data_IF_084853549803
#
_entry.id   IF_084853549803
#
_cell.length_a   1.000
_cell.length_b   1.000
_cell.length_c   1.000
_cell.angle_alpha   90.00
_cell.angle_beta   90.00
_cell.angle_gamma   90.00
#
_symmetry.space_group_name_H-M   'P 1'
#
loop_
_entity.id
_entity.type
_entity.pdbx_description
1 polymer ?
#
# COMPACT_ATOMS: atom_id res chain seq x y z
N UNK A 1 7.52 -47.83 39.89
CA UNK A 1 6.51 -46.50 40.50
C UNK A 1 6.76 -45.33 39.59
N UNK A 2 6.41 -44.76 38.81
CA UNK A 2 6.89 -44.16 37.83
C UNK A 2 6.74 -42.62 37.93
N UNK A 3 6.94 -41.82 37.83
CA UNK A 3 6.77 -40.14 37.28
C UNK A 3 7.55 -39.41 36.24
N UNK A 4 6.68 -40.19 35.38
CA UNK A 4 7.75 -38.98 33.41
C UNK A 4 7.12 -37.99 33.98
N UNK A 5 8.06 -37.12 33.92
CA UNK A 5 7.85 -35.40 33.63
C UNK A 5 7.67 -35.33 31.76
N UNK A 6 6.70 -35.25 31.52
CA UNK A 6 6.31 -35.13 30.12
C UNK A 6 6.74 -33.41 29.94
N UNK A 7 7.73 -33.43 29.35
CA UNK A 7 7.64 -31.58 28.98
C UNK A 7 6.98 -31.40 27.20
N UNK A 8 5.66 -31.24 27.59
CA UNK A 8 4.67 -31.11 26.95
C UNK A 8 5.09 -29.46 27.09
N UNK A 9 5.51 -28.82 26.50
CA UNK A 9 5.68 -27.11 25.86
C UNK A 9 5.29 -27.47 24.66
N UNK A 10 3.73 -27.50 24.36
CA UNK A 10 2.95 -27.10 23.71
C UNK A 10 3.17 -25.55 22.71
N UNK A 11 3.74 -25.76 21.48
CA UNK A 11 3.98 -25.01 20.42
C UNK A 11 3.45 -23.40 20.45
N UNK A 12 4.53 -22.48 21.26
CA UNK A 12 3.70 -21.32 21.71
C UNK A 12 3.60 -20.63 20.19
N UNK A 13 2.51 -20.93 19.42
CA UNK A 13 1.74 -20.17 18.51
C UNK A 13 2.19 -18.61 18.71
N UNK A 14 3.04 -17.99 18.17
CA UNK A 14 3.22 -16.74 17.90
C UNK A 14 2.83 -16.70 16.85
N UNK A 15 1.21 -16.11 16.85
CA UNK A 15 0.34 -14.96 15.86
C UNK A 15 1.05 -14.06 15.46
N UNK A 16 1.58 -13.96 14.93
CA UNK A 16 2.44 -12.57 14.30
C UNK A 16 0.73 -11.60 14.63
N UNK A 17 1.05 -10.84 15.58
CA UNK A 17 -0.05 -9.61 16.19
C UNK A 17 -0.24 -8.82 14.87
N UNK A 18 0.28 -8.59 14.33
CA UNK A 18 0.67 -7.67 13.16
C UNK A 18 -0.41 -8.12 11.93
N UNK A 19 -0.35 -9.62 11.82
CA UNK A 19 -1.47 -10.82 10.52
C UNK A 19 -2.57 -10.31 10.29
N UNK A 20 -3.15 -9.88 11.31
CA UNK A 20 -4.46 -9.65 10.84
C UNK A 20 -4.54 -8.12 10.47
N UNK A 21 -3.63 -7.16 10.97
CA UNK A 21 -3.43 -5.71 10.41
C UNK A 21 -2.52 -5.88 8.90
N UNK A 22 -2.02 -6.93 8.56
CA UNK A 22 -1.49 -6.70 7.37
C UNK A 22 -2.25 -7.12 6.19
N UNK A 23 -3.32 -8.11 6.81
CA UNK A 23 -3.83 -8.34 6.09
C UNK A 23 -5.38 -7.80 5.64
N UNK A 24 -5.66 -7.03 6.48
CA UNK A 24 -6.30 -5.77 6.17
C UNK A 24 -5.63 -4.35 5.40
N UNK A 25 -4.40 -4.46 5.60
CA UNK A 25 -3.79 -3.27 4.81
C UNK A 25 -3.78 -4.09 3.18
N UNK A 26 -3.37 -5.55 2.86
CA UNK A 26 -3.14 -6.22 1.69
C UNK A 26 -5.02 -5.60 0.72
N UNK A 27 -6.16 -6.16 1.80
CA UNK A 27 -7.34 -5.86 0.95
C UNK A 27 -7.50 -4.06 0.94
N UNK A 28 -7.22 -3.10 1.63
CA UNK A 28 -7.31 -2.07 0.98
C UNK A 28 -6.24 -1.82 -0.25
N UNK A 29 -5.05 -2.64 -0.24
CA UNK A 29 -4.68 -2.09 -1.41
C UNK A 29 -4.95 -2.75 -2.65
N UNK A 30 -5.63 -3.62 -2.11
CA UNK A 30 -6.47 -4.33 -3.93
C UNK A 30 -7.51 -3.44 -4.49
N UNK A 31 -8.49 -3.01 -2.91
CA UNK A 31 -9.69 -1.35 -3.39
C UNK A 31 -8.60 -0.44 -3.62
N UNK A 32 -7.29 -0.42 -3.31
CA UNK A 32 -6.95 1.26 -3.69
C UNK A 32 -6.61 0.89 -5.52
N UNK A 33 -6.34 -0.42 -5.80
CA UNK A 33 -5.47 -0.78 -7.28
C UNK A 33 -6.63 -0.55 -8.44
N UNK A 34 -7.82 -0.89 -8.22
CA UNK A 34 -9.35 -0.76 -8.67
C UNK A 34 -9.64 0.82 -9.26
N UNK A 35 -9.05 1.62 -8.42
CA UNK A 35 -9.48 3.17 -8.14
C UNK A 35 -8.36 3.80 -8.92
N UNK A 36 -7.10 3.53 -8.89
CA UNK A 36 -5.67 3.77 -9.27
C UNK A 36 -5.91 3.17 -10.85
N UNK A 37 -6.55 2.24 -11.15
CA UNK A 37 -6.26 1.69 -12.87
C UNK A 37 -7.65 2.36 -13.18
N UNK A 38 -8.76 2.67 -12.50
CA UNK A 38 -10.39 3.55 -13.04
C UNK A 38 -9.89 5.19 -13.46
N UNK A 39 -9.04 5.84 -12.88
CA UNK A 39 -8.24 6.77 -12.89
C UNK A 39 -7.60 6.82 -13.93
N UNK A 40 -6.12 6.00 -14.14
CA UNK A 40 -5.72 5.76 -15.59
C UNK A 40 -6.73 5.58 -16.79
N UNK A 41 -7.33 4.74 -16.73
CA UNK A 41 -8.01 4.80 -17.44
C UNK A 41 -8.88 5.72 -18.81
N UNK A 42 -9.45 6.56 -17.47
CA UNK A 42 -10.23 7.96 -17.77
C UNK A 42 -9.01 9.03 -17.87
N UNK A 43 -7.68 8.54 -18.48
CA UNK A 43 -6.78 9.93 -19.61
C UNK A 43 -6.28 10.67 -18.57
N UNK A 44 -5.99 10.57 -17.52
CA UNK A 44 -5.38 11.08 -16.67
C UNK A 44 -5.83 12.75 -16.22
N UNK A 45 -6.99 13.34 -16.58
CA UNK A 45 -8.15 13.98 -16.20
C UNK A 45 -8.03 13.68 -14.30
N UNK A 46 -6.83 13.44 -14.12
CA UNK A 46 -6.59 14.20 -12.75
C UNK A 46 -6.55 15.52 -12.45
N UNK A 47 -7.86 15.97 -11.97
CA UNK A 47 -8.03 17.06 -11.09
C UNK A 47 -7.25 17.09 -10.43
N UNK A 48 -5.93 18.05 -10.61
CA UNK A 48 -5.01 18.01 -9.58
C UNK A 48 -5.47 18.11 -7.99
N UNK A 49 -6.56 17.90 -7.36
CA UNK A 49 -7.09 18.46 -6.73
C UNK A 49 -7.89 16.75 -6.54
N UNK A 50 -8.45 15.93 -7.07
CA UNK A 50 -9.37 14.53 -6.32
C UNK A 50 -8.67 14.01 -5.45
N UNK A 51 -9.05 14.95 -3.98
CA UNK A 51 -9.33 14.51 -2.29
C UNK A 51 -9.11 12.91 -2.27
N UNK A 52 -9.88 12.14 -2.87
CA UNK A 52 -9.89 10.72 -2.54
C UNK A 52 -8.59 10.48 -3.07
N UNK A 53 -7.96 10.89 -4.04
CA UNK A 53 -6.65 10.18 -4.64
C UNK A 53 -5.44 10.72 -3.82
N UNK A 54 -5.76 11.96 -3.44
CA UNK A 54 -4.49 12.32 -2.38
C UNK A 54 -4.78 11.50 -1.24
N UNK A 55 -5.28 11.54 -0.65
CA UNK A 55 -6.28 10.45 0.49
C UNK A 55 -5.48 9.89 0.78
N UNK A 56 -5.87 8.69 -0.77
CA UNK A 56 -5.32 7.31 -0.88
C UNK A 56 -4.25 6.74 -1.19
N UNK A 57 -3.12 8.12 -1.61
CA UNK A 57 -1.44 8.06 -2.02
C UNK A 57 -1.14 8.10 -0.67
N UNK A 58 -1.48 9.60 0.44
CA UNK A 58 -0.91 9.37 1.61
C UNK A 58 -1.56 8.44 2.63
N UNK A 59 -2.41 7.50 2.34
CA UNK A 59 -2.67 6.60 3.17
C UNK A 59 -1.25 5.14 3.12
N UNK A 60 -1.21 5.28 1.64
CA UNK A 60 -0.22 4.89 1.06
C UNK A 60 1.08 4.94 1.54
N UNK A 61 1.23 5.73 1.66
CA UNK A 61 3.19 6.63 1.90
C UNK A 61 3.07 5.91 3.36
N UNK A 62 2.13 6.24 4.17
CA UNK A 62 1.69 5.64 5.50
C UNK A 62 2.22 4.28 6.09
N UNK A 63 1.15 3.68 5.35
CA UNK A 63 1.12 2.15 5.76
C UNK A 63 1.93 1.35 5.23
N UNK A 64 2.40 2.02 3.94
CA UNK A 64 3.38 0.99 3.55
C UNK A 64 4.80 0.33 3.90
N UNK A 65 5.40 1.60 5.21
CA UNK A 65 6.58 1.54 5.99
C UNK A 65 6.31 0.23 7.64
N UNK A 66 4.80 0.63 7.94
CA UNK A 66 4.61 -0.06 8.93
C UNK A 66 4.40 -1.26 8.87
N UNK A 67 4.03 -1.92 7.43
CA UNK A 67 3.86 -3.07 7.29
C UNK A 67 5.60 -3.88 6.81
N UNK A 68 6.59 -3.02 6.83
CA UNK A 68 7.66 -3.52 5.61
C UNK A 68 7.18 -3.57 4.30
N UNK A 69 6.91 -2.82 3.64
CA UNK A 69 6.71 -2.43 2.14
C UNK A 69 7.27 -1.21 1.72
N UNK A 70 8.54 -0.92 1.94
CA UNK A 70 9.01 0.55 1.62
C UNK A 70 9.01 1.36 0.03
N UNK A 71 9.13 -0.11 -0.36
CA UNK A 71 8.90 0.36 -1.82
C UNK A 71 8.01 0.90 -2.15
N UNK A 72 6.41 0.69 -1.76
CA UNK A 72 5.32 0.73 -2.14
C UNK A 72 5.25 2.11 -1.40
N UNK A 73 5.73 2.56 0.02
CA UNK A 73 5.60 3.79 0.68
C UNK A 73 6.37 4.70 0.19
N UNK A 74 7.70 4.42 -0.71
CA UNK A 74 7.95 5.66 -1.06
C UNK A 74 7.41 5.72 -2.69
N UNK A 75 6.63 5.11 -3.17
CA UNK A 75 6.29 5.58 -5.26
C UNK A 75 4.57 5.94 -4.34
N UNK A 76 3.88 5.59 -3.50
CA UNK A 76 2.81 6.63 -2.98
C UNK A 76 3.51 8.12 -2.91
N UNK A 77 4.57 8.11 -1.78
CA UNK A 77 4.76 9.24 -1.59
C UNK A 77 5.52 10.15 -2.63
N UNK A 78 6.13 9.33 -3.64
CA UNK A 78 6.42 10.03 -5.03
C UNK A 78 4.80 10.76 -5.61
N UNK A 79 4.07 10.06 -5.86
CA UNK A 79 2.95 10.87 -6.39
C UNK A 79 2.05 11.65 -5.74
N UNK A 80 1.98 11.26 -4.39
CA UNK A 80 1.70 12.28 -3.33
C UNK A 80 1.76 13.39 -3.37
N UNK A 81 3.24 13.10 -3.58
CA UNK A 81 4.22 15.32 -4.09
C UNK A 81 3.99 15.41 -5.45
N UNK A 82 4.16 14.54 -5.95
CA UNK A 82 3.51 15.39 -7.54
C UNK A 82 2.76 15.95 -8.13
N UNK A 83 1.31 15.43 -6.63
CA UNK A 83 -0.03 15.60 -6.42
C UNK A 83 -0.40 17.52 -6.06
N UNK A 84 0.61 17.40 -4.45
CA UNK A 84 0.62 18.18 -3.92
C UNK A 84 1.31 19.72 -4.19
N UNK A 85 2.18 19.40 -5.39
CA UNK A 85 2.91 20.19 -5.67
C UNK A 85 2.03 21.42 -5.90
N UNK A 86 2.51 22.94 -5.44
CA UNK A 86 2.08 24.39 -5.77
C UNK A 86 2.06 24.59 -7.47
N UNK A 87 2.91 23.87 -8.02
CA UNK A 87 3.16 24.11 -9.44
C UNK A 87 2.14 23.07 -10.30
N UNK A 88 1.43 22.84 -11.07
CA UNK A 88 1.15 21.45 -12.13
C UNK A 88 2.11 20.85 -12.35
N UNK A 89 2.07 19.65 -11.74
CA UNK A 89 3.42 18.47 -12.24
C UNK A 89 2.84 18.40 -14.08
N UNK A 90 4.49 17.95 -14.38
CA UNK A 90 4.38 17.35 -15.57
C UNK A 90 3.38 16.03 -16.20
N UNK A 91 2.37 16.13 -16.98
CA UNK A 91 1.60 14.89 -16.98
C UNK A 91 1.65 13.67 -17.61
N UNK A 92 3.13 13.83 -18.01
CA UNK A 92 4.31 12.56 -18.41
C UNK A 92 4.53 12.25 -16.92
N UNK A 93 5.33 12.99 -16.01
CA UNK A 93 6.00 12.57 -14.58
C UNK A 93 5.02 12.48 -13.99
N UNK A 94 3.49 12.53 -13.98
CA UNK A 94 2.50 12.10 -13.03
C UNK A 94 1.74 10.84 -13.39
N UNK A 95 1.74 10.76 -14.78
CA UNK A 95 1.75 9.26 -15.27
C UNK A 95 2.31 8.24 -15.08
N UNK A 96 3.49 8.26 -15.11
CA UNK A 96 5.14 7.19 -14.62
C UNK A 96 4.75 7.15 -13.50
N UNK A 97 4.32 8.17 -12.55
CA UNK A 97 4.29 8.13 -11.38
C UNK A 97 3.47 6.70 -10.31
N UNK A 98 1.93 7.19 -11.35
CA UNK A 98 1.05 6.80 -11.56
C UNK A 98 1.18 5.57 -11.60
N UNK A 99 1.42 5.04 -12.72
CA UNK A 99 1.80 4.02 -13.52
C UNK A 99 2.78 2.75 -12.81
N UNK A 100 4.11 3.45 -12.09
CA UNK A 100 4.80 2.81 -10.89
C UNK A 100 4.30 2.73 -9.98
N UNK A 101 3.12 3.22 -9.28
CA UNK A 101 2.69 2.83 -8.38
C UNK A 101 1.49 1.92 -8.19
N UNK A 102 1.12 1.40 -9.41
CA UNK A 102 -0.05 0.58 -9.69
C UNK A 102 0.40 -0.75 -9.76
N UNK A 103 2.13 -0.66 -10.51
CA UNK A 103 2.75 -1.91 -10.97
C UNK A 103 3.06 -2.81 -9.20
N UNK A 104 3.93 -1.70 -8.02
CA UNK A 104 4.16 -1.66 -7.23
C UNK A 104 2.97 -2.75 -6.10
N UNK A 105 1.73 -2.02 -6.24
CA UNK A 105 0.82 -2.89 -5.74
C UNK A 105 0.22 -4.07 -5.91
N UNK A 106 0.14 -4.15 -7.54
CA UNK A 106 0.23 -6.05 -8.10
C UNK A 106 1.76 -6.54 -7.16
N UNK A 107 2.77 -6.20 -7.20
CA UNK A 107 3.81 -7.26 -6.72
C UNK A 107 3.28 -7.02 -5.22
N UNK A 108 3.01 -6.39 -4.44
CA UNK A 108 2.70 -6.69 -3.18
C UNK A 108 1.41 -7.63 -2.86
N UNK A 109 0.87 -8.04 -3.99
CA UNK A 109 -0.10 -8.58 -3.86
C UNK A 109 -0.50 -9.84 -4.71
N UNK A 110 0.41 -9.81 -5.14
CA UNK A 110 1.14 -11.65 -5.97
C UNK A 110 1.68 -12.75 -4.63
#
# INVERSE_FOLDING_TARGET
MAASWQHDRKFKISSDPFSPLRLRFLTRCRDHLATLKAVKHSGGALAATDDALVRTVHSLSGAGGTFGFHELSERAYRLETLLLAETKADPVELGAALDALIQQIEIVLE
#
